data_IF_437643588643
#
_entry.id   IF_437643588643
#
_cell.length_a   1.000
_cell.length_b   1.000
_cell.length_c   1.000
_cell.angle_alpha   90.00
_cell.angle_beta   90.00
_cell.angle_gamma   90.00
#
_symmetry.space_group_name_H-M   'P 1'
#
loop_
_entity.id
_entity.type
_entity.pdbx_description
1 polymer ?
#
# COMPACT_ATOMS: atom_id res chain seq x y z
N UNK A 1 8.15 23.60 1.08
CA UNK A 1 7.44 22.81 2.03
C UNK A 1 7.95 22.70 3.39
N UNK A 2 8.00 22.99 4.58
CA UNK A 2 8.44 22.44 5.74
C UNK A 2 8.34 21.10 6.18
N UNK A 3 7.37 20.46 5.43
CA UNK A 3 6.69 19.18 5.86
C UNK A 3 7.24 18.32 4.32
N UNK A 4 7.98 18.95 3.50
CA UNK A 4 8.44 17.78 2.14
C UNK A 4 9.97 17.14 3.04
N UNK A 5 10.79 17.94 3.80
CA UNK A 5 12.44 16.98 4.48
C UNK A 5 11.73 16.92 5.89
N UNK A 6 11.82 15.73 6.43
CA UNK A 6 11.63 14.71 7.67
C UNK A 6 12.89 15.15 8.66
N UNK A 7 12.57 15.61 9.86
CA UNK A 7 13.83 15.42 10.36
C UNK A 7 13.90 14.15 11.69
N UNK A 8 15.19 13.82 11.87
CA UNK A 8 15.59 12.48 12.17
C UNK A 8 13.95 12.18 13.90
N UNK A 9 13.40 12.77 14.21
CA UNK A 9 12.50 12.61 14.61
C UNK A 9 11.16 12.01 13.73
N UNK A 10 10.49 13.10 13.07
CA UNK A 10 9.82 12.60 11.96
C UNK A 10 9.26 11.28 11.47
N UNK A 11 11.22 10.51 11.12
CA UNK A 11 11.11 9.76 10.42
C UNK A 11 11.28 8.72 11.27
N UNK A 12 11.61 9.10 12.57
CA UNK A 12 11.17 7.48 13.39
C UNK A 12 9.76 7.84 14.01
N UNK A 13 8.88 8.87 14.07
CA UNK A 13 7.64 8.54 14.09
C UNK A 13 7.06 7.48 12.82
N UNK A 14 7.03 8.19 11.97
CA UNK A 14 7.08 7.23 10.21
C UNK A 14 7.79 5.87 10.85
N UNK A 15 8.32 5.56 10.32
CA UNK A 15 8.85 4.78 10.93
C UNK A 15 8.00 3.52 12.24
N UNK A 16 7.83 4.25 13.44
CA UNK A 16 6.87 3.65 13.84
C UNK A 16 5.80 3.29 13.45
N UNK A 17 4.91 4.40 12.91
CA UNK A 17 3.85 4.04 12.02
C UNK A 17 3.89 2.94 11.20
N UNK A 18 4.81 2.73 10.38
CA UNK A 18 5.00 1.80 9.10
C UNK A 18 5.22 0.31 10.18
N UNK A 19 6.04 -0.02 11.28
CA UNK A 19 6.30 -1.09 12.19
C UNK A 19 5.03 -1.37 12.88
N UNK A 20 3.90 -0.75 13.12
CA UNK A 20 2.72 -1.12 13.82
C UNK A 20 1.56 -1.73 13.07
N UNK A 21 1.94 -0.96 11.48
CA UNK A 21 1.07 -1.53 10.25
C UNK A 21 1.36 -2.99 9.81
N UNK A 22 2.59 -2.63 9.79
CA UNK A 22 2.85 -4.46 9.53
C UNK A 22 2.45 -5.38 10.19
N UNK A 23 2.98 -5.64 11.62
CA UNK A 23 2.51 -5.80 12.90
C UNK A 23 1.00 -6.50 12.79
N UNK A 24 0.22 -5.54 12.38
CA UNK A 24 -1.05 -5.32 12.51
C UNK A 24 -1.64 -6.45 11.45
N UNK A 25 -0.54 -6.04 10.03
CA UNK A 25 -0.97 -7.05 8.48
C UNK A 25 -0.75 -8.77 9.09
N UNK A 26 0.23 -8.74 9.58
CA UNK A 26 0.80 -10.70 10.45
C UNK A 26 -0.01 -10.84 11.12
N UNK A 27 -0.61 -10.37 12.41
CA UNK A 27 -1.47 -10.51 12.85
C UNK A 27 -2.91 -10.99 12.05
N UNK A 28 -3.64 -10.17 11.55
CA UNK A 28 -4.59 -10.59 10.51
C UNK A 28 -4.23 -11.19 9.76
N UNK A 29 -3.72 -10.96 8.66
CA UNK A 29 -3.11 -12.80 8.06
C UNK A 29 -3.55 -13.67 8.58
N UNK A 30 -2.83 -14.19 10.35
CA UNK A 30 -3.31 -15.20 10.38
C UNK A 30 -5.01 -15.31 10.86
N UNK A 31 -5.53 -14.03 11.02
CA UNK A 31 -6.98 -14.42 11.17
C UNK A 31 -7.73 -15.06 10.00
N UNK A 32 -7.50 -14.73 8.61
CA UNK A 32 -8.00 -14.89 8.06
C UNK A 32 -8.27 -16.83 7.84
N UNK A 33 -9.53 -16.79 7.95
CA UNK A 33 -10.08 -18.46 7.27
C UNK A 33 -10.81 -18.17 6.16
N UNK A 34 -11.28 -19.51 5.88
CA UNK A 34 -12.63 -19.97 4.69
C UNK A 34 -14.15 -19.39 5.35
N UNK A 35 -14.48 -18.64 4.48
CA UNK A 35 -15.82 -17.63 5.00
C UNK A 35 -16.54 -16.79 5.79
N UNK A 36 -14.64 -16.56 6.11
CA UNK A 36 -14.99 -14.95 7.17
C UNK A 36 -15.40 -13.43 5.35
N UNK A 37 -16.14 -13.00 6.24
CA UNK A 37 -16.25 -11.74 5.19
C UNK A 37 -14.93 -10.44 5.41
N UNK A 38 -15.33 -9.63 3.98
CA UNK A 38 -14.13 -9.17 4.43
C UNK A 38 -14.43 -7.47 4.87
N UNK A 39 -15.51 -7.56 5.96
CA UNK A 39 -15.71 -6.34 6.78
C UNK A 39 -15.45 -6.88 8.20
N UNK A 40 -15.68 -8.70 8.24
CA UNK A 40 -14.53 -8.90 9.64
C UNK A 40 -13.37 -9.10 10.09
N UNK A 41 -12.89 -9.20 8.55
CA UNK A 41 -11.34 -9.12 8.80
C UNK A 41 -11.08 -7.65 8.56
N UNK A 42 -11.69 -6.61 8.26
CA UNK A 42 -11.43 -5.41 8.23
C UNK A 42 -11.36 -4.81 9.81
N UNK A 43 -12.60 -5.12 10.23
CA UNK A 43 -12.98 -5.00 11.96
C UNK A 43 -11.88 -5.84 12.81
N UNK A 44 -11.40 -6.98 12.65
CA UNK A 44 -10.27 -7.73 13.54
C UNK A 44 -8.47 -6.50 13.11
N UNK A 45 -8.37 -6.45 11.62
CA UNK A 45 -7.47 -5.35 11.34
C UNK A 45 -7.25 -3.81 12.26
N UNK A 46 -8.72 -3.33 12.52
CA UNK A 46 -8.37 -2.06 13.32
C UNK A 46 -8.67 -2.45 14.67
N UNK A 47 -8.94 -3.52 14.96
CA UNK A 47 -8.59 -3.84 16.60
C UNK A 47 -7.53 -4.19 17.11
N UNK A 48 -6.64 -5.17 16.05
CA UNK A 48 -5.03 -5.27 15.85
C UNK A 48 -4.37 -3.80 15.64
N UNK A 49 -4.61 -3.18 15.18
CA UNK A 49 -3.79 -1.86 14.80
C UNK A 49 -3.68 -1.13 16.47
N UNK A 50 -4.91 -0.33 16.84
CA UNK A 50 -4.94 0.01 18.52
C UNK A 50 -4.47 -0.89 19.05
N UNK A 51 -4.53 -2.45 19.40
CA UNK A 51 -3.80 -3.19 20.01
C UNK A 51 -2.12 -3.39 19.95
N UNK A 52 -1.70 -3.23 18.98
CA UNK A 52 -0.36 -2.68 18.16
C UNK A 52 0.39 -1.60 18.27
N UNK A 53 -0.66 -0.67 19.26
CA UNK A 53 0.03 0.79 19.40
C UNK A 53 -0.05 1.83 18.47
N UNK A 54 -0.77 1.50 17.35
CA UNK A 54 -1.62 2.79 16.73
C UNK A 54 -2.94 3.67 17.64
N UNK A 55 -2.49 4.58 17.36
CA UNK A 55 -3.30 5.81 18.08
C UNK A 55 -4.29 6.03 17.13
N UNK A 56 -4.51 6.23 16.37
CA UNK A 56 -5.59 6.75 15.31
C UNK A 56 -5.27 5.59 13.62
N UNK A 57 -6.31 5.06 13.09
CA UNK A 57 -6.33 4.89 11.90
C UNK A 57 -5.83 6.11 10.94
N UNK A 58 -5.00 6.19 9.82
CA UNK A 58 -4.65 7.18 8.33
C UNK A 58 -5.50 7.68 7.88
N UNK A 59 -6.21 6.19 7.61
CA UNK A 59 -7.43 6.60 6.96
C UNK A 59 -8.50 4.96 6.78
N UNK A 60 -9.54 5.42 6.48
CA UNK A 60 -10.82 4.23 6.87
C UNK A 60 -9.57 2.91 5.47
N UNK A 61 -9.44 1.69 6.57
CA UNK A 61 -9.05 0.56 6.05
C UNK A 61 -9.53 -0.26 4.75
N UNK A 62 -9.06 -0.48 3.57
CA UNK A 62 -9.58 -1.15 2.31
C UNK A 62 -9.22 -2.72 2.85
N UNK A 63 -10.47 -3.80 2.98
CA UNK A 63 -10.29 -4.91 2.49
C UNK A 63 -11.21 -5.31 1.52
N UNK A 64 -10.62 -6.13 0.28
CA UNK A 64 -10.85 -6.45 -1.06
C UNK A 64 -10.64 -7.71 -1.17
N UNK A 65 -11.49 -8.34 -1.86
CA UNK A 65 -11.10 -9.62 -1.93
C UNK A 65 -11.61 -9.85 -3.53
N UNK A 66 -11.06 -10.99 -3.98
CA UNK A 66 -11.57 -11.25 -5.74
C UNK A 66 -11.72 -10.61 -6.49
N UNK A 67 -13.02 -10.26 -8.20
CA UNK A 67 -13.41 -9.30 -8.82
C UNK A 67 -13.19 -8.06 -7.94
N UNK A 68 -13.27 -7.39 -6.66
CA UNK A 68 -13.33 -6.33 -6.06
C UNK A 68 -12.23 -5.88 -6.01
N UNK A 69 -11.01 -6.95 -5.58
CA UNK A 69 -9.74 -6.50 -5.22
C UNK A 69 -8.91 -5.39 -7.03
N UNK A 70 -10.03 -5.46 -8.19
CA UNK A 70 -9.61 -4.73 -8.80
C UNK A 70 -10.27 -3.06 -9.11
N UNK A 71 -10.62 -2.83 -8.12
CA UNK A 71 -11.47 -1.83 -7.92
C UNK A 71 -10.88 -0.71 -7.15
N UNK A 72 -10.05 0.60 -7.30
CA UNK A 72 -9.38 1.11 -6.38
C UNK A 72 -10.58 2.15 -5.21
N UNK A 73 -11.96 1.93 -5.57
CA UNK A 73 -12.12 2.59 -4.13
C UNK A 73 -13.29 1.59 -3.78
N UNK A 74 -13.16 0.13 -3.97
CA UNK A 74 -14.01 -0.71 -3.55
C UNK A 74 -14.04 -1.06 -1.74
N UNK A 75 -15.48 -0.95 -1.36
CA UNK A 75 -16.11 -1.06 0.15
C UNK A 75 -15.32 -2.70 0.71
N UNK A 76 -15.18 -2.84 1.52
CA UNK A 76 -15.42 -4.09 2.54
C UNK A 76 -16.91 -4.07 2.67
N UNK A 77 -17.25 -5.67 2.70
CA UNK A 77 -18.69 -5.82 2.96
C UNK A 77 -18.93 -7.02 3.77
N UNK A 78 -19.97 -7.20 4.03
CA UNK A 78 -20.03 -9.09 4.99
C UNK A 78 -20.47 -9.64 3.64
N UNK A 79 -21.07 -9.12 2.70
CA UNK A 79 -21.87 -9.79 1.43
C UNK A 79 -21.14 -11.18 0.99
N UNK A 80 -19.95 -10.76 0.66
CA UNK A 80 -18.83 -11.49 0.12
C UNK A 80 -17.94 -12.41 1.07
N UNK A 81 -17.78 -13.45 1.14
CA UNK A 81 -16.87 -14.60 2.05
C UNK A 81 -16.40 -15.20 1.17
N UNK A 82 -14.37 -15.11 2.12
CA UNK A 82 -13.27 -15.05 1.33
C UNK A 82 -13.50 -16.81 1.43
N UNK A 83 -13.01 -17.05 -0.03
CA UNK A 83 -12.72 -19.01 -0.77
C UNK A 83 -11.09 -18.69 -1.22
N UNK A 84 -11.10 -20.28 -1.22
CA UNK A 84 -9.55 -20.61 -1.73
C UNK A 84 -9.34 -20.28 -3.26
N UNK A 85 -7.99 -19.49 -3.49
CA UNK A 85 -7.69 -18.84 -4.50
C UNK A 85 -8.36 -17.54 -4.79
N UNK A 86 -8.86 -16.55 -3.79
CA UNK A 86 -9.18 -15.25 -3.49
C UNK A 86 -7.67 -14.73 -3.66
N UNK A 87 -8.02 -13.80 -4.33
CA UNK A 87 -6.69 -12.41 -4.21
C UNK A 87 -7.85 -11.47 -3.35
N UNK A 88 -6.80 -11.33 -1.73
CA UNK A 88 -7.25 -10.57 -0.91
C UNK A 88 -5.79 -9.15 -0.81
N UNK A 89 -6.92 -8.22 -1.01
CA UNK A 89 -6.11 -6.73 -0.67
C UNK A 89 -6.46 -5.92 0.61
N UNK A 90 -5.30 -5.93 1.21
CA UNK A 90 -5.14 -5.08 2.07
C UNK A 90 -4.88 -3.69 1.89
N UNK A 91 -5.42 -2.41 2.33
CA UNK A 91 -4.83 -0.72 1.95
C UNK A 91 -5.26 -0.42 3.43
N UNK A 92 -4.41 0.37 4.42
CA UNK A 92 -4.30 0.56 5.40
C UNK A 92 -2.85 1.38 5.91
N UNK A 93 -2.88 2.10 7.00
CA UNK A 93 -2.15 2.53 7.97
C UNK A 93 -2.35 3.06 9.13
N UNK A 94 -1.23 3.17 10.10
CA UNK A 94 -1.51 3.61 11.73
C UNK A 94 -1.01 5.05 11.51
N UNK A 95 -1.50 5.24 12.45
CA UNK A 95 -1.01 6.90 12.85
C UNK A 95 -0.44 6.88 14.23
N UNK A 96 0.57 7.25 14.69
CA UNK A 96 1.38 7.54 15.72
C UNK A 96 2.46 8.90 15.90
N UNK A 97 2.04 9.80 16.70
CA UNK A 97 2.45 11.07 16.81
C UNK A 97 2.12 11.79 16.04
N UNK A 98 1.61 11.83 15.90
CA UNK A 98 0.45 12.40 14.11
C UNK A 98 1.14 11.96 12.58
N UNK A 99 1.80 11.41 12.72
CA UNK A 99 2.46 10.79 11.52
C UNK A 99 2.07 9.53 11.02
N UNK A 100 1.63 9.27 9.64
CA UNK A 100 0.63 8.30 8.98
C UNK A 100 1.80 7.53 8.14
N UNK A 101 1.33 6.02 8.53
CA UNK A 101 1.79 4.87 7.50
C UNK A 101 0.92 4.70 6.64
N UNK A 102 1.03 4.41 5.44
CA UNK A 102 0.39 4.11 3.96
C UNK A 102 0.95 2.61 3.70
N UNK A 103 0.30 1.59 3.53
CA UNK A 103 0.48 0.40 3.22
C UNK A 103 -0.46 -0.67 2.56
N UNK A 104 0.16 -0.98 1.22
CA UNK A 104 -0.78 -1.75 0.46
C UNK A 104 -0.07 -3.36 0.13
N UNK A 105 -1.21 -4.06 0.62
CA UNK A 105 -0.43 -5.39 0.28
C UNK A 105 -1.40 -6.57 -0.07
N UNK A 106 -0.81 -7.34 -0.83
CA UNK A 106 -2.07 -8.26 -1.74
C UNK A 106 -1.40 -9.67 -1.60
N UNK A 107 -2.68 -10.88 -0.91
CA UNK A 107 -2.11 -12.27 -1.00
C UNK A 107 -2.93 -12.85 -1.55
N UNK A 108 -2.79 -14.22 -1.56
CA UNK A 108 -3.94 -15.55 -2.37
C UNK A 108 -4.13 -16.33 -1.15
N UNK A 109 -5.20 -16.21 -0.94
CA UNK A 109 -5.97 -17.51 0.19
C UNK A 109 -5.29 -18.91 -0.24
N UNK A 110 -4.81 -19.74 0.74
CA UNK A 110 -4.20 -20.92 0.26
C UNK A 110 -3.46 -21.26 -1.00
N UNK A 111 -3.92 -20.57 -2.25
CA UNK A 111 -3.25 -20.75 -3.71
C UNK A 111 -3.64 -19.64 -4.49
N UNK A 112 -2.75 -19.68 -5.37
CA UNK A 112 -2.78 -18.71 -6.49
C UNK A 112 -2.65 -19.43 -7.88
N UNK A 113 -3.50 -19.25 -8.73
CA UNK A 113 -3.23 -19.23 -10.57
C UNK A 113 -2.12 -18.84 -11.23
N UNK A 114 -1.57 -19.29 -12.04
CA UNK A 114 -0.56 -18.31 -12.90
C UNK A 114 -0.45 -17.18 -13.50
N UNK A 115 -2.07 -16.68 -13.80
CA UNK A 115 -2.07 -15.53 -13.95
C UNK A 115 -2.09 -14.41 -12.76
N UNK A 116 -2.60 -14.95 -11.77
CA UNK A 116 -2.25 -14.30 -10.26
C UNK A 116 -0.93 -13.67 -10.44
N UNK A 117 -0.09 -14.89 -10.37
CA UNK A 117 1.23 -15.01 -9.92
C UNK A 117 1.85 -14.04 -10.64
N UNK A 118 1.83 -14.33 -12.20
CA UNK A 118 2.04 -13.32 -13.45
C UNK A 118 1.72 -12.01 -12.62
N UNK A 119 0.57 -11.42 -12.75
CA UNK A 119 0.32 -10.53 -12.49
C UNK A 119 1.25 -9.73 -11.19
N UNK A 120 1.06 -10.31 -10.28
CA UNK A 120 1.58 -10.13 -8.69
C UNK A 120 3.07 -9.72 -9.13
N UNK A 121 3.74 -10.58 -9.74
CA UNK A 121 5.23 -10.76 -10.20
C UNK A 121 5.91 -9.14 -10.80
N UNK A 122 5.01 -8.92 -12.03
CA UNK A 122 4.77 -7.46 -12.76
C UNK A 122 4.92 -6.37 -11.96
N UNK A 123 3.36 -6.37 -10.98
CA UNK A 123 3.50 -5.45 -10.16
C UNK A 123 4.78 -4.96 -9.13
N UNK A 124 5.27 -6.20 -8.49
CA UNK A 124 6.23 -6.04 -7.73
C UNK A 124 7.31 -5.60 -8.40
N UNK A 125 8.05 -6.09 -9.46
CA UNK A 125 9.23 -5.73 -10.43
C UNK A 125 8.69 -4.21 -10.38
N UNK A 126 7.45 -3.92 -10.58
CA UNK A 126 7.23 -2.37 -11.10
C UNK A 126 7.47 -1.47 -10.04
N UNK A 127 7.32 -1.82 -8.73
CA UNK A 127 7.26 -1.27 -7.20
C UNK A 127 9.03 -1.11 -6.91
N UNK A 128 9.50 -2.68 -7.00
CA UNK A 128 11.05 -2.42 -6.93
C UNK A 128 11.98 -1.49 -7.99
N UNK A 129 11.63 -1.34 -9.23
CA UNK A 129 12.11 -0.53 -9.95
C UNK A 129 12.38 0.86 -9.27
N UNK A 130 10.94 1.13 -9.22
CA UNK A 130 10.77 2.52 -8.38
C UNK A 130 11.13 3.17 -7.28
N UNK A 131 11.64 1.51 -6.30
CA UNK A 131 12.33 1.90 -5.34
C UNK A 131 13.76 2.05 -5.34
N UNK A 132 14.18 1.67 -6.16
CA UNK A 132 15.89 1.31 -6.92
C UNK A 132 16.11 2.66 -7.65
N UNK A 133 15.26 3.71 -7.92
CA UNK A 133 15.29 4.85 -8.63
C UNK A 133 15.10 5.67 -7.36
N UNK A 134 14.52 5.46 -6.12
CA UNK A 134 14.03 6.52 -5.41
C UNK A 134 15.81 7.12 -4.87
N UNK A 135 16.52 7.21 -5.46
CA UNK A 135 17.72 7.73 -4.83
C UNK A 135 18.43 9.21 -5.26
N UNK A 136 19.07 10.08 -3.93
CA UNK A 136 19.24 11.61 -4.37
C UNK A 136 19.64 11.68 -5.34
N UNK A 137 19.49 13.30 -6.11
CA UNK A 137 19.95 13.70 -7.14
C UNK A 137 18.85 13.16 -8.45
N UNK A 138 18.43 11.77 -8.20
CA UNK A 138 16.92 11.56 -9.46
C UNK A 138 15.63 12.59 -9.12
N UNK A 139 14.77 12.69 -10.41
CA UNK A 139 13.70 13.31 -9.91
C UNK A 139 12.59 12.17 -10.08
N UNK A 140 11.53 12.67 -9.57
CA UNK A 140 9.99 12.08 -9.08
C UNK A 140 9.93 11.59 -10.45
N UNK A 141 9.79 11.77 -11.74
CA UNK A 141 9.79 11.64 -12.75
C UNK A 141 10.51 10.41 -13.14
N UNK A 142 11.89 10.37 -13.00
CA UNK A 142 12.79 9.13 -13.16
C UNK A 142 12.03 8.03 -12.36
N UNK A 143 11.38 7.84 -11.01
CA UNK A 143 10.66 6.97 -9.85
C UNK A 143 9.70 6.74 -10.68
N UNK A 144 8.76 7.45 -11.06
CA UNK A 144 7.72 6.81 -12.01
C UNK A 144 7.79 6.32 -13.47
N UNK A 145 8.77 7.01 -14.15
CA UNK A 145 9.23 6.20 -15.72
C UNK A 145 9.55 4.89 -15.35
N UNK A 146 10.46 4.68 -14.40
CA UNK A 146 10.96 3.37 -13.88
C UNK A 146 9.59 2.60 -13.74
N UNK A 147 8.82 2.86 -12.68
CA UNK A 147 7.98 1.61 -12.05
C UNK A 147 6.69 1.74 -13.38
N UNK A 148 6.08 2.42 -14.13
CA UNK A 148 5.67 2.69 -15.45
C UNK A 148 6.21 1.40 -16.43
N UNK A 149 7.30 2.27 -16.73
CA UNK A 149 7.99 1.16 -18.20
C UNK A 149 7.67 -0.42 -17.52
N UNK A 150 7.97 -0.63 -16.68
CA UNK A 150 7.42 -2.38 -16.11
C UNK A 150 5.97 -2.59 -16.59
N UNK A 151 5.16 -2.24 -16.20
CA UNK A 151 3.73 -2.08 -16.86
C UNK A 151 3.60 -1.88 -17.77
N UNK A 152 4.02 -1.11 -18.71
CA UNK A 152 3.61 -0.77 -20.09
C UNK A 152 4.20 -1.98 -20.75
N UNK A 153 5.37 -2.05 -20.15
CA UNK A 153 5.82 -3.29 -21.05
C UNK A 153 5.09 -5.04 -21.06
N UNK A 154 4.36 -5.29 -20.22
CA UNK A 154 4.03 -6.17 -19.75
C UNK A 154 2.24 -6.33 -20.65
N UNK A 155 1.51 -7.18 -20.64
CA UNK A 155 0.43 -7.39 -21.33
C UNK A 155 -0.57 -6.98 -20.57
N UNK A 156 -0.44 -6.10 -18.83
CA UNK A 156 -1.32 -5.64 -18.25
C UNK A 156 -1.48 -3.86 -18.42
N UNK A 157 -0.33 -3.77 -19.17
CA UNK A 157 -0.58 -2.12 -19.67
C UNK A 157 -1.82 -1.28 -19.96
N UNK A 158 -2.76 -1.52 -20.13
CA UNK A 158 -3.94 -1.27 -20.18
C UNK A 158 -4.55 -1.24 -18.81
N UNK A 159 -3.99 -1.91 -17.89
CA UNK A 159 -4.76 -1.93 -16.77
C UNK A 159 -4.02 -0.79 -15.37
N UNK A 160 -3.25 -0.15 -16.34
CA UNK A 160 -2.75 1.21 -15.29
C UNK A 160 -3.65 2.30 -15.11
N UNK A 161 -3.95 2.54 -13.65
CA UNK A 161 -5.27 3.62 -13.57
C UNK A 161 -4.54 4.77 -12.29
N UNK A 162 -3.35 4.48 -12.35
CA UNK A 162 -3.06 5.59 -11.40
C UNK A 162 -1.86 6.30 -11.14
N UNK A 163 -1.12 7.11 -10.74
CA UNK A 163 0.12 7.56 -10.94
C UNK A 163 0.55 6.69 -9.48
N UNK A 164 2.00 6.53 -9.67
CA UNK A 164 3.13 5.63 -8.94
C UNK A 164 3.38 6.15 -7.16
N UNK A 165 3.26 7.00 -6.71
CA UNK A 165 2.62 7.26 -5.51
C UNK A 165 2.97 8.80 -4.78
N UNK A 166 2.69 9.28 -3.86
CA UNK A 166 2.84 10.32 -3.11
C UNK A 166 3.60 10.50 -2.06
N UNK A 167 3.96 11.58 -1.32
CA UNK A 167 4.68 11.82 -0.19
C UNK A 167 3.43 11.51 0.74
N UNK A 168 4.04 11.35 2.17
CA UNK A 168 3.27 11.20 3.29
C UNK A 168 4.08 11.87 4.56
N UNK A 169 3.21 12.18 5.59
CA UNK A 169 3.59 12.71 6.61
C UNK A 169 2.53 12.68 7.48
N UNK A 170 2.47 14.10 8.16
CA UNK A 170 1.09 14.54 8.89
C UNK A 170 -0.38 14.23 8.20
N UNK A 171 0.01 14.71 7.22
CA UNK A 171 -1.75 13.95 6.52
C UNK A 171 -1.08 12.98 5.32
N UNK A 172 -2.08 12.00 4.75
CA UNK A 172 -1.70 10.65 4.26
C UNK A 172 -1.41 11.15 2.84
N UNK A 173 -1.40 12.25 1.94
CA UNK A 173 -1.42 12.82 0.86
C UNK A 173 -0.70 13.75 1.09
N UNK A 174 0.73 14.18 0.52
CA UNK A 174 1.45 15.33 0.64
C UNK A 174 2.04 15.28 -0.61
N UNK A 175 2.27 16.57 -0.77
CA UNK A 175 3.68 16.67 -1.85
C UNK A 175 5.08 16.37 -1.44
N UNK A 176 5.63 15.81 -2.47
CA UNK A 176 5.45 16.12 -4.05
C UNK A 176 4.83 14.46 -4.03
N UNK A 177 4.18 14.38 -5.68
CA UNK A 177 3.42 13.58 -6.43
C UNK A 177 4.66 12.86 -6.86
N UNK A 178 4.40 11.94 -7.01
CA UNK A 178 5.71 10.74 -8.07
C UNK A 178 4.53 10.60 -9.19
N UNK A 179 4.99 11.07 -10.05
CA UNK A 179 4.09 11.45 -11.45
C UNK A 179 5.20 11.45 -12.83
N UNK A 180 5.08 11.16 -13.63
CA UNK A 180 5.74 11.32 -15.06
C UNK A 180 6.42 12.77 -15.28
N UNK A 181 5.38 13.67 -14.89
CA UNK A 181 5.53 15.29 -15.07
C UNK A 181 6.42 16.13 -13.86
N UNK A 182 6.96 15.50 -12.86
CA UNK A 182 6.96 15.58 -11.80
C UNK A 182 9.03 15.63 -11.97
N UNK A 183 9.83 16.77 -12.33
CA UNK A 183 10.69 17.08 -12.55
C UNK A 183 11.79 17.36 -11.25
N UNK A 184 10.79 17.70 -10.04
CA UNK A 184 11.53 17.48 -8.79
C UNK A 184 12.59 16.57 -8.24
N UNK A 185 13.82 17.39 -7.59
CA UNK A 185 14.70 16.04 -7.20
C UNK A 185 14.60 15.65 -5.81
N UNK A 186 14.94 14.46 -5.87
CA UNK A 186 14.75 13.68 -4.52
C UNK A 186 15.92 14.80 -3.75
N UNK A 187 15.65 14.28 -2.34
CA UNK A 187 16.89 15.07 -1.60
C UNK A 187 17.01 13.89 -0.28
N UNK A 188 17.64 13.99 0.44
CA UNK A 188 17.91 13.11 2.14
C UNK A 188 16.69 14.00 2.69
N UNK A 189 15.84 13.02 3.13
CA UNK A 189 15.10 13.50 4.38
C UNK A 189 13.15 13.51 3.85
#
# INVERSE_FOLDING_TARGET
>A
SLRLNKDRKEINDLKKAIQISEKTLFSTIKFIEENKSKMEIKQFLIQELYKNGGEDLSFDPIVLASKNSAFPHGHSSYDYKIKTGDAILFDFGATYNGYNADITRTFFFKNANDEQKNMYDVVLKSNLAGIEKSIINNTLHDVDDSATKVLENSKYKDLILHRTGHGLGLDVHEDPYVARNNNQKLSSG
#
